data_IF_737918538457
#
_entry.id   IF_737918538457
#
_cell.length_a   1.000
_cell.length_b   1.000
_cell.length_c   1.000
_cell.angle_alpha   90.00
_cell.angle_beta   90.00
_cell.angle_gamma   90.00
#
_symmetry.space_group_name_H-M   'P 1'
#
loop_
_entity.id
_entity.type
_entity.pdbx_description
1 polymer ?
#
# COMPACT_ATOMS: atom_id res chain seq x y z
N UNK A 1 -5.13 -35.18 -2.88
CA UNK A 1 -5.14 -33.60 -3.45
C UNK A 1 -4.46 -32.72 -2.14
N UNK A 2 -2.99 -32.34 -2.28
CA UNK A 2 -2.66 -31.38 -0.90
C UNK A 2 -3.53 -30.16 -0.93
N UNK A 3 -4.20 -30.04 0.24
CA UNK A 3 -4.56 -28.60 0.54
C UNK A 3 -3.19 -27.40 0.19
N UNK A 4 -3.35 -26.86 -0.58
CA UNK A 4 -2.52 -26.10 0.13
C UNK A 4 -3.06 -24.73 0.57
N UNK A 5 -1.70 -24.54 1.95
CA UNK A 5 -2.20 -23.78 2.83
C UNK A 5 -2.77 -22.56 1.95
N UNK A 6 -3.67 -21.99 2.85
CA UNK A 6 -4.17 -20.42 2.58
C UNK A 6 -3.76 -19.59 3.28
N UNK A 7 -3.60 -18.04 2.69
CA UNK A 7 -2.94 -17.25 3.29
C UNK A 7 -4.00 -16.26 3.87
N UNK A 8 -5.38 -17.04 4.03
CA UNK A 8 -6.84 -16.36 4.46
C UNK A 8 -7.88 -16.65 3.33
N UNK A 9 -8.62 -15.58 3.56
CA UNK A 9 -9.96 -15.49 2.98
C UNK A 9 -10.02 -14.18 2.20
N UNK A 10 -10.53 -14.04 0.97
CA UNK A 10 -11.14 -13.17 0.06
C UNK A 10 -11.85 -12.03 1.49
N UNK A 11 -11.83 -10.96 1.07
CA UNK A 11 -13.07 -9.94 1.64
C UNK A 11 -14.13 -10.12 1.14
N UNK A 12 -14.51 -9.62 -0.33
CA UNK A 12 -15.52 -9.78 -1.07
C UNK A 12 -16.50 -10.93 -0.98
N UNK A 13 -15.58 -12.37 -1.28
CA UNK A 13 -16.14 -13.89 -2.02
C UNK A 13 -15.98 -14.77 -0.88
N UNK A 14 -15.18 -14.93 0.49
CA UNK A 14 -14.95 -15.74 1.64
C UNK A 14 -13.96 -16.90 0.81
N UNK A 15 -13.92 -17.18 -0.27
CA UNK A 15 -12.72 -17.99 -0.84
C UNK A 15 -11.33 -18.04 -0.21
N UNK A 16 -10.67 -19.11 -0.40
CA UNK A 16 -9.28 -19.23 0.06
C UNK A 16 -8.13 -18.18 -0.73
N UNK A 17 -7.37 -17.76 -0.25
CA UNK A 17 -6.12 -17.17 -1.07
C UNK A 17 -5.26 -18.02 -1.22
N UNK A 18 -5.00 -18.09 -2.88
CA UNK A 18 -3.43 -17.94 -3.53
C UNK A 18 -2.20 -17.76 -2.63
N UNK A 19 -0.88 -17.94 -2.65
CA UNK A 19 -0.15 -17.63 -2.31
C UNK A 19 -0.07 -15.51 -3.15
N UNK A 20 -0.65 -15.97 -4.49
CA UNK A 20 -0.17 -14.24 -5.25
C UNK A 20 -2.00 -13.77 -4.97
N UNK A 21 -2.15 -13.02 -4.15
CA UNK A 21 -3.32 -12.10 -4.24
C UNK A 21 -3.49 -10.47 -4.36
N UNK A 22 -4.92 -9.85 -4.74
CA UNK A 22 -4.26 -8.54 -4.43
C UNK A 22 -5.06 -7.86 -2.78
N UNK A 23 -4.42 -7.34 -2.55
CA UNK A 23 -4.64 -5.78 -1.16
C UNK A 23 -4.75 -4.81 -1.62
N UNK A 24 -5.67 -4.04 -0.51
CA UNK A 24 -5.77 -2.85 -0.05
C UNK A 24 -4.89 -2.94 1.20
N UNK A 25 -4.04 -1.59 1.08
CA UNK A 25 -3.20 -1.54 2.09
C UNK A 25 -2.98 0.11 2.33
N UNK A 26 -2.34 0.38 3.87
CA UNK A 26 -1.90 1.49 4.07
C UNK A 26 -0.20 0.98 3.70
N UNK A 27 0.61 1.85 3.25
CA UNK A 27 1.75 2.09 3.16
C UNK A 27 2.65 2.84 3.41
N UNK A 28 3.76 2.88 4.18
CA UNK A 28 4.90 3.96 5.12
C UNK A 28 5.92 4.23 3.82
N UNK A 29 5.98 5.39 3.76
CA UNK A 29 6.94 5.21 2.25
C UNK A 29 7.89 6.49 2.78
N UNK A 30 9.34 6.84 2.04
CA UNK A 30 10.07 7.71 1.94
C UNK A 30 10.59 7.79 0.26
N UNK A 31 10.30 8.83 -0.23
CA UNK A 31 10.81 8.86 -1.45
C UNK A 31 12.30 9.38 -1.89
N UNK A 32 13.20 9.27 -2.56
CA UNK A 32 14.25 9.55 -3.41
C UNK A 32 14.17 9.65 -4.77
N UNK A 33 14.15 11.38 -5.04
CA UNK A 33 14.47 11.94 -6.23
C UNK A 33 15.75 11.99 -6.73
N UNK A 34 15.81 11.16 -8.19
CA UNK A 34 17.13 11.16 -9.43
C UNK A 34 17.17 12.71 -10.46
N UNK A 35 17.32 12.97 -10.72
CA UNK A 35 17.97 13.66 -11.80
C UNK A 35 17.53 13.11 -13.31
N UNK A 36 17.67 11.59 -12.97
CA UNK A 36 17.19 10.50 -14.22
C UNK A 36 16.23 10.23 -14.54
N UNK A 37 15.26 10.24 -16.18
CA UNK A 37 14.25 9.67 -15.99
C UNK A 37 13.31 11.26 -16.34
N UNK A 38 12.36 10.69 -17.23
CA UNK A 38 11.34 11.92 -18.18
C UNK A 38 10.16 12.25 -17.34
N UNK A 39 9.70 11.42 -16.44
CA UNK A 39 8.48 11.22 -15.51
C UNK A 39 8.87 11.07 -14.27
N UNK A 40 8.15 11.84 -13.34
CA UNK A 40 8.21 11.39 -11.81
C UNK A 40 8.29 10.62 -11.20
N UNK A 41 7.78 9.00 -11.88
CA UNK A 41 7.60 8.04 -11.58
C UNK A 41 9.15 7.55 -11.76
N UNK A 42 9.54 7.54 -13.18
CA UNK A 42 11.31 7.76 -13.43
C UNK A 42 12.01 7.57 -12.21
N UNK A 43 11.92 9.08 -12.10
CA UNK A 43 12.98 9.72 -10.85
C UNK A 43 12.82 9.16 -9.64
N UNK A 44 11.83 8.64 -9.34
CA UNK A 44 11.29 8.30 -7.74
C UNK A 44 12.00 6.93 -7.19
N UNK A 45 12.79 6.72 -6.50
CA UNK A 45 12.79 5.71 -6.01
C UNK A 45 12.44 5.79 -4.35
N UNK A 46 11.17 4.61 -4.17
CA UNK A 46 10.40 4.54 -3.15
C UNK A 46 11.17 3.24 -1.73
N UNK A 47 11.40 3.82 -0.59
CA UNK A 47 11.80 2.98 0.33
C UNK A 47 10.35 2.57 1.12
N UNK A 48 10.29 1.43 1.01
CA UNK A 48 8.70 1.22 2.04
C UNK A 48 9.40 0.50 3.50
N UNK A 49 8.77 1.23 4.72
CA UNK A 49 8.85 1.07 5.79
C UNK A 49 7.91 -0.03 6.55
N UNK A 50 7.13 -0.26 5.97
CA UNK A 50 5.88 -0.79 6.39
C UNK A 50 4.71 -1.08 5.38
N UNK A 51 4.11 -2.12 5.55
CA UNK A 51 2.44 -2.05 4.99
C UNK A 51 1.36 -2.47 6.00
N UNK A 52 0.88 -2.02 6.04
CA UNK A 52 -0.41 -2.52 6.78
C UNK A 52 -1.69 -2.96 5.65
N UNK A 53 -1.98 -4.49 5.78
CA UNK A 53 -2.78 -5.00 4.90
C UNK A 53 -4.64 -4.56 5.92
N UNK A 54 -5.42 -4.10 4.90
CA UNK A 54 -6.60 -3.90 5.34
C UNK A 54 -7.33 -5.11 4.64
N UNK A 55 -7.57 -5.11 3.70
CA UNK A 55 -8.25 -6.17 3.04
C UNK A 55 -7.56 -6.58 1.90
N UNK A 56 -7.70 -8.49 1.91
CA UNK A 56 -7.28 -8.88 1.00
C UNK A 56 -8.62 -9.32 -0.16
N UNK A 57 -7.85 -9.99 -1.63
CA UNK A 57 -8.61 -10.20 -2.45
C UNK A 57 -8.48 -11.25 -3.52
N UNK A 58 -9.50 -12.32 -3.90
CA UNK A 58 -8.51 -13.50 -4.48
C UNK A 58 -8.36 -12.81 -6.37
N UNK A 59 -8.87 -11.90 -6.53
CA UNK A 59 -8.94 -11.18 -7.90
C UNK A 59 -9.27 -9.87 -7.89
N UNK A 60 -8.71 -9.20 -8.90
CA UNK A 60 -8.71 -7.67 -9.04
C UNK A 60 -10.73 -7.27 -9.25
N UNK A 61 -11.21 -8.56 -9.67
CA UNK A 61 -12.55 -8.47 -9.93
C UNK A 61 -13.55 -8.27 -8.52
N UNK A 62 -12.81 -9.10 -8.07
CA UNK A 62 -13.01 -8.86 -6.30
C UNK A 62 -12.58 -7.62 -5.66
N UNK A 63 -11.51 -7.23 -6.08
CA UNK A 63 -10.86 -5.70 -5.02
C UNK A 63 -11.46 -4.91 -5.55
N UNK A 64 -11.66 -4.62 -6.97
CA UNK A 64 -12.32 -3.12 -7.55
C UNK A 64 -13.86 -2.82 -7.08
N UNK A 65 -14.74 -3.57 -6.83
CA UNK A 65 -16.22 -3.23 -6.20
C UNK A 65 -16.16 -2.60 -4.50
N UNK A 66 -15.16 -3.16 -3.80
CA UNK A 66 -14.62 -2.73 -2.80
C UNK A 66 -14.33 -1.47 -2.36
N UNK A 67 -13.42 -1.28 -3.37
CA UNK A 67 -12.18 -0.29 -2.88
C UNK A 67 -13.35 1.51 -2.57
N UNK A 68 -14.18 1.49 -3.34
CA UNK A 68 -14.88 3.19 -2.69
C UNK A 68 -15.36 2.82 -1.14
N UNK A 69 -15.88 1.63 -1.18
CA UNK A 69 -16.53 1.13 0.69
C UNK A 69 -15.41 1.24 1.76
N UNK A 70 -13.81 0.63 1.74
CA UNK A 70 -12.72 0.61 2.11
C UNK A 70 -12.10 2.04 1.91
N UNK A 71 -12.19 2.96 1.34
CA UNK A 71 -12.02 3.94 1.21
C UNK A 71 -12.56 5.03 2.43
N UNK A 72 -14.20 4.76 1.79
CA UNK A 72 -15.20 5.87 3.17
C UNK A 72 -14.82 5.02 4.72
N UNK A 73 -14.39 3.95 4.29
CA UNK A 73 -14.30 3.08 5.68
C UNK A 73 -13.31 4.21 6.76
N UNK A 74 -12.16 4.42 5.69
CA UNK A 74 -11.13 5.24 6.34
C UNK A 74 -11.27 6.90 6.28
N UNK A 75 -12.67 6.89 5.59
CA UNK A 75 -12.73 8.79 5.81
C UNK A 75 -12.04 9.33 4.85
N UNK A 76 -12.24 8.69 3.46
CA UNK A 76 -11.88 9.29 2.32
C UNK A 76 -12.73 9.32 1.29
N UNK A 77 -12.59 9.49 0.51
CA UNK A 77 -13.80 9.63 -0.62
C UNK A 77 -13.71 8.49 -1.53
N UNK A 78 -14.96 7.66 -1.93
CA UNK A 78 -14.91 7.18 -2.73
C UNK A 78 -14.26 7.10 -4.12
N UNK A 79 -14.59 7.98 -4.60
CA UNK A 79 -14.34 8.65 -6.30
C UNK A 79 -12.84 8.32 -6.62
N UNK A 80 -11.66 8.18 -5.24
CA UNK A 80 -10.14 8.19 -5.37
C UNK A 80 -9.82 6.15 -5.96
N UNK A 81 -10.85 5.57 -5.67
CA UNK A 81 -11.13 4.39 -6.18
C UNK A 81 -10.34 4.03 -7.80
N UNK A 82 -10.40 4.53 -8.81
CA UNK A 82 -9.60 4.70 -9.87
C UNK A 82 -8.72 6.07 -9.71
N UNK A 83 -8.02 6.64 -8.80
CA UNK A 83 -7.00 7.54 -8.98
C UNK A 83 -5.99 7.02 -9.19
N UNK A 84 -4.58 7.30 -9.36
CA UNK A 84 -3.47 6.87 -9.74
C UNK A 84 -2.54 8.48 -9.63
N UNK A 85 -1.71 8.26 -8.25
CA UNK A 85 -1.36 9.03 -8.22
C UNK A 85 0.04 9.04 -8.42
N UNK A 86 0.95 10.00 -9.71
CA UNK A 86 2.28 10.00 -9.87
C UNK A 86 3.33 10.09 -8.78
N UNK A 87 4.54 9.77 -8.77
CA UNK A 87 5.18 10.01 -7.22
C UNK A 87 5.59 11.67 -7.41
N UNK A 88 5.09 12.97 -7.76
CA UNK A 88 5.69 13.72 -7.48
C UNK A 88 6.18 14.50 -6.21
N UNK A 89 7.17 15.43 -6.05
CA UNK A 89 7.59 15.52 -4.54
C UNK A 89 6.44 16.09 -4.03
N UNK A 90 5.86 16.42 -4.16
CA UNK A 90 4.69 16.99 -3.27
C UNK A 90 3.20 16.60 -3.92
N UNK A 91 2.50 16.13 -2.93
CA UNK A 91 1.04 15.61 -3.14
C UNK A 91 0.00 16.33 -1.87
N UNK A 92 -1.26 16.62 -2.05
CA UNK A 92 -2.24 17.00 -1.10
C UNK A 92 -2.36 15.99 -0.32
N UNK A 93 -2.50 16.03 0.84
CA UNK A 93 -3.23 14.65 2.02
C UNK A 93 -4.70 14.57 1.31
N UNK A 94 -5.10 13.59 1.14
CA UNK A 94 -6.33 12.91 0.52
C UNK A 94 -7.26 13.12 1.95
N UNK A 95 -6.80 13.67 3.23
CA UNK A 95 -8.01 14.34 4.59
C UNK A 95 -7.96 14.94 4.79
N UNK A 96 -6.58 16.22 4.86
CA UNK A 96 -6.86 17.21 4.97
C UNK A 96 -6.62 18.35 3.90
N UNK A 97 -6.14 18.11 2.74
CA UNK A 97 -5.73 18.76 1.98
C UNK A 97 -4.23 19.75 2.07
N UNK A 98 -3.43 19.55 2.97
CA UNK A 98 -2.24 20.09 3.48
C UNK A 98 -1.41 19.11 2.33
N UNK A 99 0.25 20.14 2.23
CA UNK A 99 0.52 19.26 1.15
C UNK A 99 1.65 18.54 2.27
N UNK A 100 1.57 17.50 1.38
CA UNK A 100 2.94 16.19 1.66
C UNK A 100 4.05 16.69 0.91
N UNK A 101 5.51 16.43 1.81
CA UNK A 101 6.58 16.50 1.19
C UNK A 101 6.54 14.88 1.20
N UNK A 102 7.10 14.07 -0.05
CA UNK A 102 7.39 12.80 -0.37
C UNK A 102 8.55 12.35 -0.32
N UNK A 103 9.61 13.46 0.24
CA UNK A 103 10.95 13.20 0.34
C UNK A 103 11.14 12.94 1.80
N UNK A 104 9.85 12.85 2.90
CA UNK A 104 9.64 13.04 4.19
C UNK A 104 9.23 11.51 4.63
N UNK A 105 8.98 11.21 5.50
CA UNK A 105 8.20 9.90 6.17
C UNK A 105 7.25 10.19 5.84
N UNK A 106 5.85 9.90 4.83
CA UNK A 106 4.50 9.63 4.63
C UNK A 106 3.74 8.45 4.44
N UNK A 107 2.13 8.24 4.38
CA UNK A 107 1.59 7.19 3.89
C UNK A 107 0.64 7.28 2.98
N UNK A 108 0.70 6.24 2.40
CA UNK A 108 -0.16 6.21 1.11
C UNK A 108 -1.05 4.95 1.24
N UNK A 109 -2.30 5.22 0.99
CA UNK A 109 -3.15 3.78 0.34
C UNK A 109 -2.98 3.40 -0.86
N UNK A 110 -2.70 2.20 -0.74
CA UNK A 110 -2.78 1.68 -2.12
C UNK A 110 -2.90 0.52 -2.40
N UNK A 111 -3.53 -0.11 -3.29
CA UNK A 111 -3.89 -1.01 -4.30
C UNK A 111 -2.73 -1.82 -5.04
N UNK A 112 -2.72 -3.11 -4.53
CA UNK A 112 -1.13 -4.06 -4.96
C UNK A 112 -1.64 -5.50 -4.94
N UNK A 113 -0.87 -5.99 -5.96
CA UNK A 113 -0.80 -7.18 -5.73
C UNK A 113 0.48 -7.79 -4.86
N UNK A 114 0.42 -9.02 -4.19
CA UNK A 114 1.29 -9.00 -3.13
C UNK A 114 1.52 -10.91 -3.21
N UNK A 115 2.36 -11.28 -2.93
CA UNK A 115 3.07 -12.47 -2.88
C UNK A 115 3.06 -13.06 -1.44
N UNK A 116 2.37 -13.78 -1.30
CA UNK A 116 2.98 -14.62 0.42
C UNK A 116 4.06 -15.53 0.00
N UNK A 117 4.27 -15.76 1.37
CA UNK A 117 5.94 -16.28 1.38
C UNK A 117 5.93 -17.40 2.86
N UNK A 118 6.19 -19.10 2.83
CA UNK A 118 6.12 -19.66 3.91
C UNK A 118 7.47 -19.33 4.37
N UNK A 119 7.79 -18.78 5.65
CA UNK A 119 8.88 -18.54 6.76
C UNK A 119 9.30 -20.00 7.72
N UNK A 120 8.23 -20.84 7.58
CA UNK A 120 8.26 -21.91 8.85
C UNK A 120 7.81 -21.79 9.64
N UNK A 121 6.93 -20.41 10.03
CA UNK A 121 5.81 -20.66 10.93
C UNK A 121 4.15 -19.77 10.47
N UNK A 122 4.82 -19.09 9.85
CA UNK A 122 3.29 -18.17 9.31
C UNK A 122 3.75 -17.97 7.65
N UNK A 123 2.68 -17.26 7.30
CA UNK A 123 2.67 -16.85 5.50
C UNK A 123 3.04 -15.52 5.56
N UNK A 124 3.81 -14.76 5.20
CA UNK A 124 4.23 -13.54 5.37
C UNK A 124 3.78 -12.74 4.29
N UNK A 125 3.85 -11.92 3.95
CA UNK A 125 3.41 -10.68 2.39
C UNK A 125 5.05 -10.42 2.58
N UNK A 126 5.15 -10.76 1.00
CA UNK A 126 6.64 -9.83 0.92
C UNK A 126 6.37 -8.71 -0.16
N UNK A 127 7.29 -7.68 -0.42
CA UNK A 127 6.72 -6.11 -1.33
C UNK A 127 6.12 -6.36 -2.31
N UNK A 128 4.95 -5.60 -2.60
CA UNK A 128 4.57 -5.42 -3.85
C UNK A 128 5.93 -4.99 -4.79
N UNK A 129 5.56 -6.46 -6.11
CA UNK A 129 6.60 -6.14 -7.37
C UNK A 129 5.90 -4.39 -8.07
N UNK A 130 4.27 -4.47 -7.85
CA UNK A 130 3.71 -3.28 -8.35
C UNK A 130 2.61 -3.17 -7.17
N UNK A 131 2.79 -1.42 -7.30
CA UNK A 131 1.18 -0.73 -7.00
C UNK A 131 0.99 0.25 -7.18
N UNK A 132 -0.68 0.42 -7.40
CA UNK A 132 -0.80 1.73 -7.48
C UNK A 132 -1.41 2.53 -6.45
N UNK A 133 -0.68 3.79 -6.38
CA UNK A 133 -1.07 4.60 -5.09
C UNK A 133 -2.41 5.80 -5.32
N UNK A 134 -3.71 5.15 -4.94
CA UNK A 134 -4.51 5.88 -4.74
C UNK A 134 -4.49 7.17 -4.05
N UNK A 135 -4.06 6.81 -2.90
CA UNK A 135 -3.88 8.55 -1.86
C UNK A 135 -2.95 8.54 -1.21
N UNK A 136 -2.14 9.89 -1.11
CA UNK A 136 -1.16 10.49 0.03
C UNK A 136 -1.50 11.00 1.62
N UNK A 137 -1.48 10.21 2.48
CA UNK A 137 -1.90 11.35 3.71
C UNK A 137 -0.76 11.59 4.12
N UNK A 138 -0.96 12.64 5.22
CA UNK A 138 0.14 13.71 5.67
C UNK A 138 0.46 12.65 7.68
N UNK A 139 1.69 13.03 7.90
CA UNK A 139 2.18 11.67 9.11
C UNK A 139 0.75 12.14 10.40
N UNK A 140 0.03 13.37 10.64
CA UNK A 140 -0.70 13.73 11.28
C UNK A 140 -1.78 12.96 10.66
N UNK A 141 -2.45 12.42 9.81
CA UNK A 141 -4.08 12.09 9.04
C UNK A 141 -3.40 10.21 9.11
N UNK A 142 -2.18 9.56 9.02
CA UNK A 142 -1.74 8.39 8.83
C UNK A 142 -1.47 7.66 10.03
N UNK A 143 -1.41 8.86 11.30
CA UNK A 143 -1.55 8.22 12.85
C UNK A 143 0.34 7.68 12.98
N UNK A 144 0.98 8.52 12.06
CA UNK A 144 2.36 8.35 11.96
C UNK A 144 3.27 9.46 13.45
N UNK A 145 2.55 10.49 13.43
CA UNK A 145 2.42 11.74 14.61
C UNK A 145 2.51 10.91 16.08
N UNK A 146 1.88 9.57 16.76
CA UNK A 146 2.08 8.76 17.79
C UNK A 146 2.66 7.75 18.16
N UNK A 147 3.64 7.20 17.21
CA UNK A 147 3.94 5.72 17.23
C UNK A 147 5.86 6.48 17.66
N UNK A 148 6.60 7.15 17.62
CA UNK A 148 7.51 7.29 17.73
C UNK A 148 8.48 6.29 19.38
N UNK A 149 8.00 5.35 19.04
CA UNK A 149 8.48 4.42 20.40
C UNK A 149 8.39 2.55 20.34
N UNK A 150 7.83 2.67 19.10
CA UNK A 150 8.28 1.18 18.30
C UNK A 150 8.95 0.63 17.36
N UNK A 151 10.39 1.46 17.11
CA UNK A 151 11.16 0.86 16.40
C UNK A 151 11.74 -1.09 16.98
N UNK A 152 10.94 -1.57 15.90
CA UNK A 152 11.28 -2.96 15.29
C UNK A 152 11.23 -3.09 14.09
N UNK A 153 11.85 -3.14 13.07
CA UNK A 153 12.44 -2.95 11.54
C UNK A 153 12.06 -4.66 11.81
N UNK A 154 10.98 -4.40 10.16
CA UNK A 154 12.01 -5.36 9.01
C UNK A 154 11.93 -4.80 8.03
N UNK A 155 12.97 -5.65 6.93
CA UNK A 155 13.59 -4.88 5.88
C UNK A 155 13.02 -3.86 5.06
N UNK A 156 14.20 -2.69 5.22
CA UNK A 156 14.15 -1.47 4.26
C UNK A 156 14.68 -1.52 3.13
N UNK A 157 12.87 -2.57 2.24
CA UNK A 157 13.20 -2.62 0.82
C UNK A 157 13.41 -1.64 -0.33
N UNK A 158 13.97 -0.82 -1.50
CA UNK A 158 13.49 -0.16 -2.09
C UNK A 158 13.04 -0.85 -3.25
N UNK A 159 12.09 0.07 -3.53
CA UNK A 159 10.94 -0.42 -4.62
C UNK A 159 11.37 0.76 -5.91
N UNK A 160 10.94 0.37 -7.49
CA UNK A 160 10.89 1.78 -8.21
C UNK A 160 9.50 2.02 -8.39
N UNK A 161 9.11 3.12 -8.32
CA UNK A 161 7.31 3.35 -8.63
C UNK A 161 6.98 2.94 -10.15
#
# INVERSE_FOLDING_TARGET
MSDSPSVGLCHACGVALKTTYQAFALQHHTIDYTFRGDTPNEQAHLTLASTYIVARFCSSQCCKPGLGSLLQAQRLSAALEYNQIQAGPRHPCAKCGKPVNMTQPHSAWVRCELTAEWNGSLWQAMAPDWFIVLAVMCPDCAGLASDAEDARQPDRQRLRV
#
